data_IF_459308017240
#
_entry.id   IF_459308017240
#
_cell.length_a   1.000
_cell.length_b   1.000
_cell.length_c   1.000
_cell.angle_alpha   90.00
_cell.angle_beta   90.00
_cell.angle_gamma   90.00
#
_symmetry.space_group_name_H-M   'P 1'
#
loop_
_entity.id
_entity.type
_entity.pdbx_description
1 polymer ?
#
# COMPACT_ATOMS: atom_id res chain seq x y z
N UNK A 1 4.99 22.95 -26.92
CA UNK A 1 4.67 21.97 -25.58
C UNK A 1 4.91 22.80 -24.57
N UNK A 2 3.32 21.84 -23.56
CA UNK A 2 3.38 23.00 -22.06
C UNK A 2 4.77 23.00 -21.35
N UNK A 3 5.15 24.25 -21.19
CA UNK A 3 6.30 24.24 -20.19
C UNK A 3 5.39 23.75 -18.59
N UNK A 4 6.86 22.67 -18.27
CA UNK A 4 7.10 22.19 -17.29
C UNK A 4 7.22 23.52 -16.21
N UNK A 5 6.40 23.44 -14.85
CA UNK A 5 7.31 24.55 -13.69
C UNK A 5 8.15 23.13 -12.97
N UNK A 6 9.37 23.64 -12.98
CA UNK A 6 10.21 22.30 -12.41
C UNK A 6 10.00 22.49 -10.52
N UNK A 7 8.99 23.21 -10.14
CA UNK A 7 8.64 22.64 -8.77
C UNK A 7 7.24 21.95 -8.46
N UNK A 8 6.87 21.82 -9.73
CA UNK A 8 5.52 20.98 -9.80
C UNK A 8 5.44 19.58 -10.21
N UNK A 9 4.79 18.37 -9.67
CA UNK A 9 4.49 16.99 -9.86
C UNK A 9 3.49 17.20 -11.16
N UNK A 10 4.22 16.15 -12.35
CA UNK A 10 3.25 15.83 -13.25
C UNK A 10 2.75 14.85 -13.51
N UNK A 11 2.17 13.83 -13.65
CA UNK A 11 1.51 12.32 -14.25
C UNK A 11 0.43 13.10 -15.54
N UNK A 12 0.55 11.68 -16.49
CA UNK A 12 -0.14 11.97 -17.57
C UNK A 12 -1.74 12.12 -17.01
N UNK A 13 -2.71 12.77 -17.92
CA UNK A 13 -2.35 13.89 -19.26
C UNK A 13 -1.61 15.73 -18.73
N UNK A 14 -0.30 15.45 -19.12
CA UNK A 14 0.37 16.39 -18.69
C UNK A 14 -0.05 17.64 -19.20
N UNK A 15 -1.13 18.00 -20.11
CA UNK A 15 -1.35 18.95 -20.84
C UNK A 15 -2.80 19.82 -20.45
N UNK A 16 -3.36 18.86 -19.19
CA UNK A 16 -3.89 19.78 -18.53
C UNK A 16 -3.18 20.52 -16.73
N UNK A 17 -1.99 20.31 -16.62
CA UNK A 17 -1.07 20.94 -16.00
C UNK A 17 -0.68 19.92 -14.95
N UNK A 18 0.10 20.76 -14.14
CA UNK A 18 0.21 19.70 -12.96
C UNK A 18 -0.77 18.90 -12.16
N UNK A 19 -0.25 18.15 -12.10
CA UNK A 19 -1.08 16.99 -11.24
C UNK A 19 -1.94 16.92 -9.69
N UNK A 20 -2.77 17.31 -9.32
CA UNK A 20 -3.67 17.45 -7.77
C UNK A 20 -2.99 15.96 -7.39
N UNK A 21 -2.69 15.57 -5.97
CA UNK A 21 -3.05 14.21 -5.05
C UNK A 21 -2.50 14.90 -4.05
N UNK A 22 -2.09 13.93 -2.70
CA UNK A 22 -1.74 13.92 -1.58
C UNK A 22 -0.38 14.56 -1.38
N UNK A 23 0.23 14.80 -2.33
CA UNK A 23 2.14 14.85 -2.38
C UNK A 23 1.84 16.64 -3.26
N UNK A 24 0.57 17.02 -3.58
CA UNK A 24 0.62 18.56 -4.33
C UNK A 24 -0.67 19.03 -4.03
N UNK A 25 -0.79 19.70 -3.74
CA UNK A 25 -2.27 20.64 -3.75
C UNK A 25 -2.31 22.14 -4.23
N UNK A 26 -2.94 23.34 -4.47
CA UNK A 26 -3.13 23.79 -5.40
C UNK A 26 -2.24 24.92 -5.43
N UNK A 27 -1.17 25.17 -4.48
CA UNK A 27 -0.02 26.17 -4.21
C UNK A 27 1.36 25.26 -4.52
N UNK A 28 1.11 23.64 -4.39
CA UNK A 28 2.26 22.79 -4.50
C UNK A 28 2.91 22.40 -3.32
N UNK A 29 2.14 22.68 -2.03
CA UNK A 29 2.45 22.35 -0.61
C UNK A 29 1.63 20.32 -1.08
N UNK A 30 2.46 20.15 -0.04
CA UNK A 30 1.85 18.25 0.45
C UNK A 30 0.86 18.35 1.64
N UNK A 31 0.01 17.87 1.28
CA UNK A 31 -1.42 17.62 2.53
C UNK A 31 -0.35 16.69 3.74
N UNK A 32 -0.69 17.47 4.63
CA UNK A 32 -0.55 16.31 6.05
C UNK A 32 -1.73 15.97 6.24
N UNK A 33 -2.08 14.61 6.29
CA UNK A 33 -3.14 13.74 6.82
C UNK A 33 -2.31 12.63 7.44
N UNK A 34 -1.22 13.35 8.89
CA UNK A 34 -0.62 12.36 9.68
C UNK A 34 -2.42 11.58 11.15
N UNK A 35 -2.90 12.71 11.38
CA UNK A 35 -3.88 12.80 11.99
C UNK A 35 -5.26 12.58 11.25
N UNK A 36 -5.71 12.13 10.03
CA UNK A 36 -6.63 11.39 9.28
C UNK A 36 -7.36 10.89 10.15
N UNK A 37 -8.68 10.35 10.46
CA UNK A 37 -9.26 9.35 11.18
C UNK A 37 -9.44 7.86 10.26
N UNK A 38 -8.65 6.69 10.80
CA UNK A 38 -8.44 5.88 10.26
C UNK A 38 -9.05 4.43 11.02
N UNK A 39 -9.77 3.68 10.27
CA UNK A 39 -10.04 2.52 10.84
C UNK A 39 -9.27 1.19 10.08
N UNK A 40 -8.45 0.42 11.40
CA UNK A 40 -7.87 -0.75 10.57
C UNK A 40 -8.06 -2.13 11.34
N UNK A 41 -8.11 -3.02 10.33
CA UNK A 41 -8.28 -4.60 10.45
C UNK A 41 -7.34 -5.12 9.85
N UNK A 42 -6.72 -6.06 10.78
CA UNK A 42 -5.53 -6.55 10.47
C UNK A 42 -5.45 -8.27 10.72
N UNK A 43 -5.13 -9.09 10.28
CA UNK A 43 -5.22 -10.76 10.71
C UNK A 43 -3.58 -11.18 10.01
N UNK A 44 -3.15 -12.10 10.97
CA UNK A 44 -1.88 -12.61 10.92
C UNK A 44 -2.36 -14.08 10.61
N UNK A 45 -1.27 -14.54 9.96
CA UNK A 45 -1.47 -15.85 10.21
C UNK A 45 0.33 -16.49 9.74
N UNK A 46 0.01 -17.97 10.16
CA UNK A 46 1.66 -18.62 9.79
C UNK A 46 1.50 -19.88 8.64
N UNK A 47 2.06 -19.22 7.74
CA UNK A 47 2.37 -19.89 6.35
C UNK A 47 3.76 -20.75 6.33
N UNK A 48 3.85 -21.56 5.15
CA UNK A 48 5.28 -22.36 4.79
C UNK A 48 5.88 -21.37 4.24
N UNK A 49 7.61 -21.13 4.73
CA UNK A 49 8.62 -20.82 3.96
C UNK A 49 8.85 -21.06 2.65
N UNK A 50 8.20 -22.19 2.27
CA UNK A 50 8.61 -22.09 0.22
C UNK A 50 7.60 -21.48 -0.15
N UNK A 51 6.15 -20.70 0.21
CA UNK A 51 5.40 -20.01 -0.12
C UNK A 51 6.37 -18.61 -0.13
N UNK A 52 6.16 -18.05 1.11
CA UNK A 52 7.01 -16.83 1.04
C UNK A 52 8.22 -16.68 -0.08
N UNK A 53 8.96 -17.40 0.04
CA UNK A 53 10.52 -17.41 -1.06
C UNK A 53 9.92 -17.16 -2.22
N UNK A 54 8.67 -17.87 -3.10
CA UNK A 54 8.55 -17.71 -4.31
C UNK A 54 8.09 -16.31 -4.85
N UNK A 55 7.62 -15.06 -3.38
CA UNK A 55 7.17 -14.06 -3.81
C UNK A 55 8.40 -12.91 -3.22
N UNK A 56 9.83 -13.39 -2.66
CA UNK A 56 10.92 -12.58 -2.35
C UNK A 56 11.48 -11.54 -3.69
N UNK A 57 11.10 -10.67 -3.32
CA UNK A 57 12.13 -10.17 -4.50
C UNK A 57 13.15 -10.27 -4.34
N UNK A 58 14.44 -9.61 -5.30
CA UNK A 58 15.74 -9.94 -5.69
C UNK A 58 16.29 -9.23 -4.21
N UNK A 59 17.21 -10.33 -4.11
CA UNK A 59 17.95 -9.40 -2.34
C UNK A 59 17.14 -9.84 -0.94
N UNK A 60 16.03 -10.14 -1.18
CA UNK A 60 15.48 -10.33 0.06
C UNK A 60 15.24 -11.44 0.60
N UNK A 61 15.48 -12.08 2.11
CA UNK A 61 15.57 -13.06 2.42
C UNK A 61 14.34 -12.89 3.69
N UNK A 62 13.93 -13.98 3.73
CA UNK A 62 12.70 -14.05 5.23
C UNK A 62 13.27 -14.12 6.17
N UNK A 63 12.56 -13.22 7.27
CA UNK A 63 13.04 -12.62 8.84
C UNK A 63 12.08 -13.04 9.53
N UNK A 64 12.26 -14.27 10.48
CA UNK A 64 11.87 -14.79 11.16
C UNK A 64 10.64 -16.52 10.75
N UNK A 65 9.86 -16.21 11.59
CA UNK A 65 8.61 -17.02 11.14
C UNK A 65 8.21 -16.29 10.12
N UNK A 66 7.14 -17.67 9.12
CA UNK A 66 6.77 -17.14 7.99
C UNK A 66 5.42 -16.55 8.02
N UNK A 67 4.92 -15.47 8.84
CA UNK A 67 3.88 -14.53 9.14
C UNK A 67 3.47 -14.00 8.21
N UNK A 68 2.54 -13.85 7.53
CA UNK A 68 1.70 -13.06 6.41
C UNK A 68 0.71 -12.57 7.52
N UNK A 69 0.49 -11.18 6.90
CA UNK A 69 -0.22 -10.11 7.68
C UNK A 69 -1.30 -9.75 6.35
N UNK A 70 -2.47 -9.66 6.68
CA UNK A 70 -3.64 -9.02 5.63
C UNK A 70 -4.45 -8.23 6.79
N UNK A 71 -4.02 -6.69 5.99
CA UNK A 71 -4.23 -5.35 6.31
C UNK A 71 -5.03 -4.67 5.85
N UNK A 72 -6.58 -4.41 6.00
CA UNK A 72 -7.85 -3.63 5.42
C UNK A 72 -7.12 -2.18 6.30
N UNK A 73 -7.49 -1.46 5.72
CA UNK A 73 -7.46 0.40 6.33
C UNK A 73 -8.32 1.03 5.36
N UNK A 74 -9.46 2.02 6.15
CA UNK A 74 -10.30 2.55 5.83
C UNK A 74 -9.50 4.22 6.36
N UNK A 75 -9.33 5.52 5.48
CA UNK A 75 -8.72 6.52 5.53
C UNK A 75 -10.11 7.54 5.24
N UNK A 76 -10.05 8.41 6.23
CA UNK A 76 -11.48 9.51 6.27
C UNK A 76 -10.93 11.03 6.64
N UNK A 77 -11.96 11.49 5.61
CA UNK A 77 -11.97 12.89 5.92
C UNK A 77 -10.43 13.61 5.58
N UNK A 78 -10.19 13.02 3.81
CA UNK A 78 -8.94 13.57 3.49
C UNK A 78 -9.11 14.58 2.89
N UNK A 79 -8.49 15.67 2.63
CA UNK A 79 -8.36 16.60 1.78
C UNK A 79 -8.10 16.92 0.84
N UNK A 80 -6.81 16.27 0.48
CA UNK A 80 -6.46 15.78 -1.00
C UNK A 80 -7.65 15.52 -1.84
N UNK A 81 -8.85 14.32 -1.01
CA UNK A 81 -9.85 14.02 -1.97
C UNK A 81 -11.08 14.77 -1.34
N UNK A 82 -10.99 16.38 -1.11
CA UNK A 82 -11.82 16.91 -0.85
C UNK A 82 -13.10 16.33 0.14
N UNK A 83 -12.32 15.76 1.66
CA UNK A 83 -13.21 15.04 2.37
C UNK A 83 -13.62 13.51 2.36
N UNK A 84 -13.39 13.07 0.75
CA UNK A 84 -13.73 12.21 0.96
C UNK A 84 -12.70 10.78 1.74
N UNK A 85 -13.26 9.59 1.92
CA UNK A 85 -12.59 8.66 2.18
C UNK A 85 -12.20 7.37 0.87
N UNK A 86 -11.09 6.68 1.38
CA UNK A 86 -10.80 5.29 0.44
C UNK A 86 -10.27 4.51 1.04
N UNK A 87 -10.04 3.15 0.94
CA UNK A 87 -10.01 1.73 1.64
C UNK A 87 -8.72 1.38 0.88
N UNK A 88 -8.10 0.37 1.60
CA UNK A 88 -6.75 -0.07 1.12
C UNK A 88 -6.52 -1.32 2.48
N UNK A 89 -6.21 -2.37 1.10
CA UNK A 89 -5.63 -3.85 1.49
C UNK A 89 -4.74 -3.89 1.46
N UNK A 90 -3.56 -4.33 2.27
CA UNK A 90 -2.24 -4.70 1.55
C UNK A 90 -2.12 -6.25 2.09
N UNK A 91 -1.14 -6.89 1.55
CA UNK A 91 -0.45 -8.39 2.18
C UNK A 91 1.07 -8.04 2.49
N UNK A 92 1.27 -8.31 3.74
CA UNK A 92 2.92 -8.01 3.93
C UNK A 92 3.62 -8.88 4.72
N UNK A 93 4.51 -9.65 4.67
CA UNK A 93 5.22 -10.39 5.41
C UNK A 93 7.16 -10.06 5.74
N UNK A 94 7.31 -10.39 6.75
CA UNK A 94 8.88 -9.83 7.43
C UNK A 94 9.85 -10.02 6.35
N UNK A 95 11.00 -9.58 6.08
CA UNK A 95 12.06 -9.87 5.19
C UNK A 95 13.22 -9.13 5.48
N UNK A 96 14.17 -8.95 5.31
CA UNK A 96 15.80 -8.76 5.18
C UNK A 96 15.63 -7.76 3.94
N UNK A 97 16.06 -7.07 3.14
CA UNK A 97 16.97 -7.08 1.91
C UNK A 97 18.63 -6.51 2.06
N UNK A 98 19.32 -7.39 1.35
CA UNK A 98 20.51 -7.45 1.55
C UNK A 98 20.84 -6.50 -0.10
N UNK A 99 21.45 -4.96 0.59
CA UNK A 99 21.58 -4.39 -0.30
C UNK A 99 23.05 -4.68 -0.88
N UNK A 100 23.11 -3.26 -1.58
CA UNK A 100 25.07 -3.39 -2.01
C UNK A 100 25.98 -2.96 -1.08
N UNK A 101 25.23 -2.01 0.17
CA UNK A 101 26.20 -1.08 0.97
C UNK A 101 25.00 -1.07 2.14
N UNK A 102 23.43 -0.91 1.99
CA UNK A 102 22.55 -0.94 3.05
C UNK A 102 22.18 -2.43 3.04
N UNK A 103 21.33 -2.65 4.37
CA UNK A 103 21.09 -3.65 5.05
C UNK A 103 19.48 -3.05 5.36
N UNK A 104 18.46 -3.58 5.06
CA UNK A 104 17.24 -2.73 5.35
C UNK A 104 16.15 -3.75 5.83
N UNK A 105 16.05 -3.49 6.91
CA UNK A 105 14.24 -4.97 7.86
C UNK A 105 13.32 -4.44 7.17
N UNK A 106 12.23 -4.76 7.94
CA UNK A 106 10.75 -4.34 7.59
C UNK A 106 10.01 -5.61 6.97
N UNK A 107 8.66 -5.29 6.90
CA UNK A 107 7.69 -5.95 6.27
C UNK A 107 8.07 -5.43 4.67
N UNK A 108 7.69 -6.42 4.15
CA UNK A 108 7.55 -6.60 2.38
C UNK A 108 6.15 -6.40 2.02
N UNK A 109 5.86 -5.23 2.00
CA UNK A 109 4.29 -5.34 1.22
C UNK A 109 3.90 -5.70 -0.48
N UNK A 110 3.92 -7.15 -0.24
CA UNK A 110 4.07 -7.75 -1.51
C UNK A 110 2.48 -7.21 -2.70
N UNK A 111 1.70 -6.86 -2.49
CA UNK A 111 0.73 -6.22 -3.01
C UNK A 111 -0.32 -4.62 -2.24
N UNK A 112 -1.29 -4.41 -2.51
CA UNK A 112 -1.40 -3.11 -2.25
C UNK A 112 -2.82 -3.05 -2.65
N UNK A 113 -4.31 -3.37 -2.54
CA UNK A 113 -5.74 -3.12 -3.19
C UNK A 113 -5.94 -2.05 -2.80
N UNK A 114 -6.68 -0.92 -3.43
CA UNK A 114 -7.33 0.05 -3.05
C UNK A 114 -8.59 0.75 -4.30
N UNK A 115 -9.45 1.09 -3.36
CA UNK A 115 -10.86 1.51 -4.45
C UNK A 115 -10.88 2.70 -4.79
N UNK A 116 -9.84 3.63 -5.24
CA UNK A 116 -10.15 4.45 -5.67
C UNK A 116 -8.52 4.60 -7.03
N UNK A 117 -8.73 5.21 -7.59
CA UNK A 117 -7.78 5.37 -8.80
C UNK A 117 -6.59 6.36 -8.37
N UNK A 118 -7.04 7.57 -7.79
CA UNK A 118 -5.82 8.65 -7.68
C UNK A 118 -4.97 8.10 -6.74
N UNK A 119 -5.31 7.60 -5.49
CA UNK A 119 -4.16 6.95 -4.89
C UNK A 119 -3.52 5.96 -4.78
N UNK A 120 -3.48 5.41 -6.71
CA UNK A 120 -3.45 4.02 -7.26
C UNK A 120 -2.20 4.35 -8.13
N UNK A 121 -2.50 5.62 -8.28
CA UNK A 121 -1.66 6.24 -9.63
C UNK A 121 -0.36 6.74 -9.03
N UNK A 122 -0.96 8.04 -8.14
CA UNK A 122 0.35 8.63 -7.23
C UNK A 122 1.31 8.09 -6.81
N UNK A 123 0.32 6.75 -6.00
CA UNK A 123 1.28 5.92 -5.41
C UNK A 123 2.41 4.83 -5.97
N UNK A 124 1.94 4.37 -7.31
CA UNK A 124 2.38 4.01 -8.28
C UNK A 124 3.64 4.71 -8.93
N UNK A 125 3.08 5.33 -9.71
CA UNK A 125 3.76 6.60 -10.86
C UNK A 125 5.14 7.42 -9.53
N UNK A 126 4.69 7.46 -8.92
CA UNK A 126 5.70 8.90 -7.82
C UNK A 126 6.31 7.95 -6.75
N UNK A 127 6.20 6.81 -6.27
CA UNK A 127 6.48 5.79 -4.72
C UNK A 127 6.96 4.81 -5.27
N UNK A 128 5.98 3.98 -6.35
CA UNK A 128 6.42 2.58 -6.94
C UNK A 128 5.73 1.62 -6.17
N UNK A 129 4.91 1.82 -4.88
CA UNK A 129 4.21 0.79 -4.65
C UNK A 129 3.44 -0.36 -5.78
N UNK A 130 3.21 -1.44 -5.24
CA UNK A 130 2.75 -2.64 -6.08
C UNK A 130 0.97 -2.23 -5.75
N UNK A 131 0.33 -1.09 -6.40
CA UNK A 131 -1.02 -1.23 -6.06
C UNK A 131 -1.78 -1.44 -7.66
N UNK A 132 -2.83 -2.19 -6.76
CA UNK A 132 -3.91 -2.45 -7.60
C UNK A 132 -5.05 -2.00 -7.62
N UNK A 133 -5.87 -1.77 -8.65
CA UNK A 133 -7.62 -1.74 -8.04
C UNK A 133 -8.81 -2.73 -7.46
N UNK A 134 -9.57 -2.70 -6.54
CA UNK A 134 -10.55 -4.05 -6.32
C UNK A 134 -11.31 -2.88 -5.64
N UNK A 135 -13.32 -3.70 -5.58
CA UNK A 135 -13.89 -2.88 -4.57
C UNK A 135 -13.21 -3.59 -3.33
N UNK A 136 -13.19 -2.57 -2.37
CA UNK A 136 -13.38 -2.52 -0.91
C UNK A 136 -14.60 -1.80 -0.18
N UNK A 137 -15.87 -2.73 -0.43
CA UNK A 137 -17.46 -2.17 0.40
C UNK A 137 -16.83 -1.68 1.90
N UNK A 138 -18.15 -0.86 2.58
CA UNK A 138 -17.85 -0.92 3.84
C UNK A 138 -17.90 -2.38 4.77
N UNK A 139 -17.50 -2.03 5.92
CA UNK A 139 -17.30 -4.04 6.47
C UNK A 139 -18.69 -4.00 6.89
N UNK A 140 -18.90 -5.33 6.87
CA UNK A 140 -20.13 -5.50 7.67
C UNK A 140 -20.53 -5.73 8.75
N UNK A 141 -21.10 -5.50 9.79
CA UNK A 141 -21.12 -5.53 10.99
C UNK A 141 -21.95 -6.17 11.74
N UNK A 142 -22.44 -7.52 12.11
CA UNK A 142 -23.68 -8.09 12.76
C UNK A 142 -23.18 -9.24 14.01
N UNK A 143 -23.30 -9.16 15.05
CA UNK A 143 -23.44 -9.41 16.45
C UNK A 143 -22.01 -9.02 16.71
N UNK A 144 -21.30 -8.33 16.82
CA UNK A 144 -20.04 -8.10 16.79
C UNK A 144 -19.08 -8.88 16.06
N UNK A 145 -19.40 -9.15 15.04
CA UNK A 145 -18.40 -9.79 14.17
C UNK A 145 -18.30 -8.33 12.71
N UNK A 146 -17.23 -8.19 12.62
CA UNK A 146 -17.12 -7.22 11.58
C UNK A 146 -16.09 -7.91 10.26
N UNK A 147 -17.09 -7.94 9.37
CA UNK A 147 -16.57 -8.73 7.76
C UNK A 147 -16.02 -7.84 6.48
N UNK A 148 -15.11 -7.93 6.43
CA UNK A 148 -14.45 -7.14 5.15
C UNK A 148 -14.30 -8.02 3.57
N UNK A 149 -14.52 -7.27 2.88
CA UNK A 149 -14.13 -8.20 1.65
C UNK A 149 -13.69 -7.39 0.51
N UNK A 150 -12.97 -8.13 -0.42
CA UNK A 150 -12.27 -7.69 -1.38
C UNK A 150 -12.84 -8.42 -2.54
N UNK A 151 -13.26 -7.74 -3.58
CA UNK A 151 -14.08 -8.03 -4.58
C UNK A 151 -13.66 -7.35 -5.98
N UNK A 152 -13.27 -8.27 -6.92
CA UNK A 152 -12.83 -8.25 -8.29
C UNK A 152 -14.29 -8.92 -9.32
N UNK A 153 -14.73 -7.66 -10.01
CA UNK A 153 -15.90 -8.10 -10.76
C UNK A 153 -16.93 -9.08 -10.51
N UNK A 154 -17.42 -8.39 -9.71
CA UNK A 154 -18.04 -9.84 -8.91
C UNK A 154 -17.91 -10.77 -7.98
N UNK A 155 -16.55 -11.32 -8.32
CA UNK A 155 -15.53 -12.39 -7.52
C UNK A 155 -15.01 -11.57 -6.28
N UNK A 156 -15.56 -12.07 -5.01
CA UNK A 156 -14.98 -12.37 -3.70
C UNK A 156 -13.72 -12.76 -3.74
N UNK A 157 -12.58 -12.44 -3.70
CA UNK A 157 -11.24 -13.10 -4.25
C UNK A 157 -10.55 -13.22 -1.88
N UNK A 158 -10.64 -12.21 -1.41
CA UNK A 158 -10.46 -12.12 -0.27
C UNK A 158 -11.52 -11.81 0.60
N UNK A 159 -12.01 -12.43 1.50
CA UNK A 159 -12.75 -12.39 3.06
C UNK A 159 -11.97 -12.33 4.69
N UNK A 160 -12.22 -11.38 5.21
CA UNK A 160 -11.78 -11.14 6.59
C UNK A 160 -12.96 -11.04 7.22
N UNK A 161 -12.68 -11.84 8.35
CA UNK A 161 -14.07 -12.18 9.56
C UNK A 161 -13.07 -11.66 10.80
N UNK A 162 -13.48 -10.67 11.92
CA UNK A 162 -12.56 -10.84 13.06
C UNK A 162 -14.19 -10.26 14.25
N UNK A 163 -13.88 -11.00 15.14
CA UNK A 163 -15.14 -11.06 16.28
C UNK A 163 -14.39 -11.00 17.52
N UNK A 164 -15.26 -11.35 18.65
CA UNK A 164 -14.69 -11.19 19.92
C UNK A 164 -13.58 -10.18 20.19
N UNK A 165 -13.79 -8.83 19.78
CA UNK A 165 -12.52 -7.79 19.86
C UNK A 165 -12.62 -7.03 21.05
N UNK A 166 -11.84 -6.93 22.19
CA UNK A 166 -11.92 -5.79 23.23
C UNK A 166 -10.98 -4.95 23.05
N UNK A 167 -10.80 -4.15 24.08
CA UNK A 167 -9.94 -2.83 24.30
C UNK A 167 -8.47 -3.29 24.40
N UNK A 168 -7.56 -3.27 23.80
CA UNK A 168 -5.90 -3.52 24.27
C UNK A 168 -5.03 -2.35 24.05
N UNK A 169 -4.18 -2.70 24.68
CA UNK A 169 -3.08 -1.88 25.01
C UNK A 169 -2.22 -2.27 23.48
N UNK A 170 -2.25 -0.86 22.74
CA UNK A 170 -1.69 -1.15 21.73
C UNK A 170 0.13 -1.67 22.13
N UNK A 171 0.14 -2.72 21.36
CA UNK A 171 1.92 -3.47 21.50
C UNK A 171 2.35 -2.67 21.37
N UNK A 172 3.72 -2.54 21.75
CA UNK A 172 5.15 -1.92 21.71
C UNK A 172 6.07 -3.33 20.59
N UNK A 173 5.94 -2.61 19.61
CA UNK A 173 6.87 -3.44 18.32
C UNK A 173 7.92 -3.80 19.09
N UNK A 174 8.13 -5.12 19.19
CA UNK A 174 8.87 -6.10 19.77
C UNK A 174 10.67 -5.79 18.81
N UNK A 175 10.62 -5.29 17.29
CA UNK A 175 11.65 -5.14 16.30
C UNK A 175 11.82 -4.14 15.70
N UNK A 176 12.55 -2.87 16.01
CA UNK A 176 13.20 -2.05 15.46
C UNK A 176 13.31 -2.54 13.53
N UNK A 177 12.02 -2.00 12.77
CA UNK A 177 11.79 -1.80 11.26
C UNK A 177 12.16 -0.42 11.17
N UNK A 178 13.30 -0.42 9.62
CA UNK A 178 13.58 0.42 8.92
C UNK A 178 12.42 1.26 7.94
N UNK A 179 11.67 0.71 7.84
CA UNK A 179 10.16 0.83 7.39
C UNK A 179 9.22 -0.33 6.28
N UNK A 180 8.30 0.30 5.81
CA UNK A 180 7.59 -0.74 5.00
C UNK A 180 8.59 -0.92 3.32
N UNK A 181 8.89 -1.99 2.84
CA UNK A 181 9.71 -2.19 1.81
C UNK A 181 8.44 -2.69 0.75
N UNK A 182 9.13 -1.91 -0.20
CA UNK A 182 8.04 -2.57 -1.56
C UNK A 182 9.20 -2.59 -3.14
N UNK A 183 8.92 -3.04 -3.57
CA UNK A 183 9.29 -3.39 -5.28
C UNK A 183 8.84 -2.55 -6.66
N UNK A 184 9.76 -1.62 -7.02
CA UNK A 184 9.36 -0.71 -7.83
C UNK A 184 10.18 -1.02 -9.05
N UNK A 185 8.89 -1.30 -10.17
CA UNK A 185 9.16 -1.84 -11.41
C UNK A 185 8.32 -1.11 -12.25
N UNK A 186 9.02 -0.42 -13.08
CA UNK A 186 8.33 0.17 -13.96
C UNK A 186 9.14 -0.17 -15.54
N UNK A 187 8.43 -0.69 -17.06
CA UNK A 187 8.80 -1.24 -17.99
C UNK A 187 9.14 -0.46 -18.53
N UNK A 188 9.95 -0.83 -19.94
CA UNK A 188 10.66 -0.18 -21.13
C UNK A 188 9.50 -0.16 -22.11
N UNK A 189 9.31 1.17 -22.30
CA UNK A 189 8.46 1.49 -23.58
C UNK A 189 8.41 0.70 -24.44
N UNK A 190 7.57 -0.21 -25.16
CA UNK A 190 7.45 -0.63 -26.15
C UNK A 190 8.03 -1.92 -26.01
N UNK A 191 9.05 -2.45 -25.43
CA UNK A 191 10.21 -3.45 -25.45
C UNK A 191 9.59 -4.73 -24.09
N UNK A 192 10.98 -5.59 -23.86
CA UNK A 192 11.14 -5.93 -23.04
C UNK A 192 12.10 -5.68 -21.84
N UNK A 193 11.24 -5.95 -20.29
CA UNK A 193 12.48 -5.62 -19.47
C UNK A 193 11.98 -4.19 -18.91
N UNK A 194 13.04 -3.38 -17.63
CA UNK A 194 12.44 -2.59 -17.10
C UNK A 194 13.11 -1.30 -16.94
N UNK A 195 12.77 -0.08 -17.10
CA UNK A 195 13.38 1.06 -17.61
C UNK A 195 13.53 1.89 -15.59
N UNK A 196 13.16 1.25 -14.73
CA UNK A 196 13.13 1.30 -12.99
C UNK A 196 13.19 -0.02 -13.04
N UNK A 197 13.33 -0.96 -11.99
CA UNK A 197 14.01 -2.16 -10.90
C UNK A 197 14.46 -1.86 -9.55
N UNK A 198 13.89 -1.99 -8.96
CA UNK A 198 14.44 -1.70 -7.45
C UNK A 198 13.61 -1.92 -6.28
N UNK A 199 14.38 -2.04 -5.23
CA UNK A 199 13.48 -2.54 -4.12
C UNK A 199 13.76 -0.72 -3.23
N UNK A 200 12.30 -0.31 -2.52
CA UNK A 200 12.27 0.99 -2.17
C UNK A 200 12.21 1.00 -0.16
#
# INVERSE_FOLDING_TARGET
MAEHLAHKRYRMPVVFGPTAGPRQGPNGEMYDYADAPRTTASVSFLTSNDALKRLLPPRCVLDGEPIVTVEHAELRELEWLAGRSYSMLGVKFPVVYQGSTDTVRGPFLAVLWENRVDPILSGREELGFAKLHCQLPEPRILRGTHTYSAIWDDHVFIRIAVSDLADARVPIPTSEVDGTLHHRFLPCVGGRGAAIDEMV
#
